data_IF_141865694814
#
_entry.id   IF_141865694814
#
_cell.length_a   1.000
_cell.length_b   1.000
_cell.length_c   1.000
_cell.angle_alpha   90.00
_cell.angle_beta   90.00
_cell.angle_gamma   90.00
#
_symmetry.space_group_name_H-M   'P 1'
#
loop_
_entity.id
_entity.type
_entity.pdbx_description
1 polymer ?
#
# COMPACT_ATOMS: atom_id res chain seq x y z
N UNK A 1 -11.99 12.08 6.52
CA UNK A 1 -13.13 13.14 6.04
C UNK A 1 -14.28 11.71 5.35
N UNK A 2 -15.09 11.47 6.50
CA UNK A 2 -16.07 10.24 6.39
C UNK A 2 -17.07 10.98 5.34
N UNK A 3 -17.83 12.40 5.57
CA UNK A 3 -18.87 12.99 4.28
C UNK A 3 -17.87 12.73 2.81
N UNK A 4 -16.73 12.69 2.64
CA UNK A 4 -15.94 12.35 0.90
C UNK A 4 -16.29 10.91 0.81
N UNK A 5 -15.71 10.19 2.06
CA UNK A 5 -16.20 8.48 2.15
C UNK A 5 -17.48 8.68 1.29
N UNK A 6 -18.53 8.45 2.27
CA UNK A 6 -19.81 8.43 2.03
C UNK A 6 -20.41 9.02 0.68
N UNK A 7 -19.87 10.24 0.13
CA UNK A 7 -20.59 11.07 -1.13
C UNK A 7 -19.56 10.13 -2.17
N UNK A 8 -18.58 9.84 -2.04
CA UNK A 8 -17.32 9.07 -2.83
C UNK A 8 -18.48 7.47 -3.55
N UNK A 9 -18.94 6.75 -2.09
CA UNK A 9 -19.44 5.28 -2.37
C UNK A 9 -21.01 5.18 -2.92
N UNK A 10 -21.46 6.61 -2.24
CA UNK A 10 -22.74 6.85 -3.28
C UNK A 10 -23.09 7.19 -4.54
N UNK A 11 -21.61 7.78 -4.89
CA UNK A 11 -21.34 7.94 -6.54
C UNK A 11 -20.85 6.51 -6.93
N UNK A 12 -21.06 5.23 -6.76
CA UNK A 12 -20.87 4.49 -7.40
C UNK A 12 -18.88 4.12 -6.97
N UNK A 13 -18.40 4.78 -6.45
CA UNK A 13 -16.78 4.33 -6.07
C UNK A 13 -16.94 2.94 -5.47
N UNK A 14 -15.59 2.07 -5.82
CA UNK A 14 -15.72 0.43 -5.44
C UNK A 14 -14.82 0.07 -4.61
N UNK A 15 -13.81 1.23 -4.53
CA UNK A 15 -12.37 0.99 -3.65
C UNK A 15 -12.16 2.20 -2.71
N UNK A 16 -11.79 2.22 -1.35
CA UNK A 16 -11.42 3.24 -0.87
C UNK A 16 -10.04 3.27 -0.54
N UNK A 17 -9.07 4.21 -0.62
CA UNK A 17 -7.59 4.05 -0.54
C UNK A 17 -7.38 5.18 1.22
N UNK A 18 -7.44 3.88 2.48
CA UNK A 18 -7.65 4.38 3.38
C UNK A 18 -6.04 4.87 4.64
N UNK A 19 -5.89 5.87 3.97
CA UNK A 19 -4.32 6.55 4.34
C UNK A 19 -4.46 6.81 5.68
N UNK A 20 -4.56 6.08 7.11
CA UNK A 20 -4.86 6.08 8.44
C UNK A 20 -5.74 5.94 9.36
N UNK A 21 -5.61 5.95 10.54
CA UNK A 21 -6.65 5.02 11.44
C UNK A 21 -7.79 5.62 11.84
N UNK A 22 -8.03 6.80 12.07
CA UNK A 22 -8.83 8.14 12.59
C UNK A 22 -10.24 7.34 11.92
N UNK A 23 -11.18 7.03 12.94
CA UNK A 23 -12.49 6.26 12.45
C UNK A 23 -11.99 5.63 11.55
N UNK A 24 -11.45 4.50 11.33
CA UNK A 24 -11.40 3.26 10.15
C UNK A 24 -12.69 2.63 10.51
N UNK A 25 -13.41 2.48 11.81
CA UNK A 25 -14.64 1.70 11.81
C UNK A 25 -15.54 2.40 11.24
N UNK A 26 -15.68 4.04 10.78
CA UNK A 26 -16.81 3.87 10.18
C UNK A 26 -16.40 4.05 8.77
N UNK A 27 -15.39 4.77 8.33
CA UNK A 27 -15.10 4.00 6.92
C UNK A 27 -15.57 2.82 6.50
N UNK A 28 -15.22 1.91 7.54
CA UNK A 28 -15.16 0.21 7.27
C UNK A 28 -17.17 -0.01 6.80
N UNK A 29 -17.58 0.46 8.28
CA UNK A 29 -18.79 0.13 7.88
C UNK A 29 -19.42 0.72 6.51
N UNK A 30 -19.21 1.82 6.30
CA UNK A 30 -19.51 2.53 4.73
C UNK A 30 -19.38 1.44 3.87
N UNK A 31 -17.98 1.39 3.76
CA UNK A 31 -17.77 0.29 2.38
C UNK A 31 -18.26 -1.13 2.57
N UNK A 32 -18.53 -1.64 3.96
CA UNK A 32 -19.46 -2.44 4.11
C UNK A 32 -21.22 -2.29 3.33
N UNK A 33 -21.93 -1.29 4.04
CA UNK A 33 -22.91 -0.94 3.17
C UNK A 33 -23.16 -1.33 2.18
N UNK A 34 -21.98 -0.55 0.93
CA UNK A 34 -21.57 -0.16 -0.37
C UNK A 34 -21.23 -1.20 -0.89
N UNK A 35 -21.05 -2.36 -0.42
CA UNK A 35 -20.05 -3.40 -0.31
C UNK A 35 -18.29 -3.21 -1.36
N UNK A 36 -17.79 -2.06 -0.86
CA UNK A 36 -16.88 -1.54 -1.41
C UNK A 36 -16.01 -2.26 -0.60
N UNK A 37 -14.52 -2.28 -1.60
CA UNK A 37 -13.02 -3.12 -1.27
C UNK A 37 -12.69 -1.71 -0.40
N UNK A 38 -11.51 -1.69 0.36
CA UNK A 38 -10.64 -0.46 1.41
C UNK A 38 -9.47 -1.44 1.29
N UNK A 39 -8.33 -0.46 0.79
CA UNK A 39 -6.57 -0.76 1.09
C UNK A 39 -6.51 -0.05 2.75
N UNK A 40 -6.27 -0.80 3.45
CA UNK A 40 -5.89 -0.74 4.30
C UNK A 40 -4.30 -0.22 5.00
N UNK A 41 -3.69 1.04 4.55
CA UNK A 41 -2.16 1.35 4.34
C UNK A 41 -1.62 1.48 5.72
N UNK A 42 -0.54 0.63 6.14
CA UNK A 42 0.55 0.58 7.09
C UNK A 42 0.98 1.87 7.47
N UNK A 43 0.47 2.53 8.97
CA UNK A 43 1.26 3.78 9.33
C UNK A 43 1.92 4.00 10.61
N UNK A 44 2.68 4.12 10.96
CA UNK A 44 3.01 4.26 12.55
C UNK A 44 3.06 5.05 13.38
N UNK A 45 1.29 5.55 13.21
CA UNK A 45 1.09 6.74 14.10
C UNK A 45 -0.56 6.98 13.69
N UNK A 46 -1.39 7.54 14.20
CA UNK A 46 -2.66 7.68 13.87
C UNK A 46 -2.99 8.22 12.63
N UNK A 47 -2.12 8.61 11.11
CA UNK A 47 -1.81 8.95 10.23
C UNK A 47 -0.19 9.83 10.16
N UNK A 48 -0.10 9.24 8.63
CA UNK A 48 0.73 9.46 8.02
C UNK A 48 1.75 10.87 8.22
N UNK A 49 0.92 11.72 8.64
CA UNK A 49 1.46 13.44 8.79
C UNK A 49 1.63 13.09 10.40
N UNK A 50 0.89 12.20 11.42
CA UNK A 50 1.52 12.43 12.84
C UNK A 50 2.53 11.54 13.04
N UNK A 51 3.64 10.80 12.17
CA UNK A 51 4.89 9.83 12.20
C UNK A 51 6.05 10.82 12.22
N UNK A 52 6.28 11.29 13.52
CA UNK A 52 8.12 12.11 13.14
C UNK A 52 9.04 10.99 12.75
N UNK A 53 8.97 9.93 12.88
CA UNK A 53 10.17 9.03 12.64
C UNK A 53 9.70 7.54 12.25
N UNK A 54 9.61 7.08 11.50
CA UNK A 54 10.07 5.61 10.57
C UNK A 54 10.69 4.92 11.57
N UNK A 55 10.23 4.11 12.50
CA UNK A 55 11.04 2.77 13.02
C UNK A 55 11.15 1.69 12.68
N UNK A 56 11.83 0.64 12.10
CA UNK A 56 11.87 -0.65 11.57
C UNK A 56 12.55 -1.12 12.67
N UNK A 57 11.87 -2.65 13.41
CA UNK A 57 12.72 -3.04 13.92
C UNK A 57 13.24 -4.40 12.65
N UNK A 58 14.01 -5.34 13.31
CA UNK A 58 14.64 -6.12 12.27
C UNK A 58 14.24 -7.20 11.76
N UNK A 59 13.11 -7.23 11.73
CA UNK A 59 11.66 -7.42 10.44
C UNK A 59 11.02 -6.65 10.19
N UNK A 60 10.87 -5.57 9.64
CA UNK A 60 9.55 -4.99 9.55
C UNK A 60 8.30 -5.64 9.13
N UNK A 61 8.21 -6.89 7.97
CA UNK A 61 7.06 -7.54 7.60
C UNK A 61 6.54 -7.89 8.58
N UNK A 62 7.41 -9.03 9.79
CA UNK A 62 6.42 -9.18 10.87
C UNK A 62 5.86 -8.43 11.69
N UNK A 63 6.51 -7.71 12.11
CA UNK A 63 5.81 -6.32 12.48
C UNK A 63 4.68 -5.43 11.95
N UNK A 64 4.69 -5.40 10.69
CA UNK A 64 3.63 -4.86 9.74
C UNK A 64 2.49 -5.81 9.68
N UNK A 65 2.99 -7.69 9.59
CA UNK A 65 1.81 -8.02 9.42
C UNK A 65 0.92 -8.38 10.71
N UNK A 66 1.76 -8.70 11.85
CA UNK A 66 1.30 -8.39 13.52
C UNK A 66 0.10 -7.30 13.68
N UNK A 67 0.09 -5.94 12.88
CA UNK A 67 -0.86 -5.00 12.82
C UNK A 67 -1.81 -5.28 11.62
N UNK A 68 -1.39 -5.62 11.04
CA UNK A 68 -2.65 -5.88 9.98
C UNK A 68 -3.31 -6.72 10.14
N UNK A 69 -2.92 -7.80 11.12
CA UNK A 69 -3.88 -8.83 12.19
C UNK A 69 -5.21 -7.77 12.58
N UNK A 70 -5.00 -7.32 13.91
CA UNK A 70 -5.56 -6.21 14.00
C UNK A 70 -6.53 -5.17 13.38
N UNK A 71 -6.17 -4.79 12.34
CA UNK A 71 -6.99 -3.59 11.58
C UNK A 71 -7.92 -5.05 10.28
N UNK A 72 -7.45 -5.94 10.37
CA UNK A 72 -7.97 -7.00 9.31
C UNK A 72 -9.58 -7.44 9.92
N UNK A 73 -9.28 -7.95 11.31
CA UNK A 73 -10.30 -7.98 12.70
C UNK A 73 -11.17 -7.09 12.78
N UNK A 74 -10.74 -5.74 12.12
CA UNK A 74 -11.71 -4.76 12.94
C UNK A 74 -12.42 -4.13 11.34
N UNK A 75 -11.94 -4.46 10.21
CA UNK A 75 -12.66 -4.43 9.27
C UNK A 75 -13.52 -5.37 8.99
N UNK A 76 -13.53 -6.68 9.30
CA UNK A 76 -14.42 -7.73 8.98
C UNK A 76 -15.15 -7.85 10.37
N UNK A 77 -14.79 -7.20 11.38
CA UNK A 77 -16.10 -7.58 12.90
C UNK A 77 -17.51 -5.77 11.79
N UNK A 78 -16.59 -5.10 11.13
CA UNK A 78 -17.95 -4.31 10.66
C UNK A 78 -18.22 -4.12 9.22
N UNK A 79 -18.06 -5.53 9.06
CA UNK A 79 -18.57 -6.11 7.63
C UNK A 79 -17.99 -5.88 6.60
N UNK A 80 -16.84 -5.53 6.50
CA UNK A 80 -16.01 -5.61 4.67
C UNK A 80 -16.09 -7.37 4.39
N UNK A 81 -15.71 -7.21 3.43
CA UNK A 81 -15.53 -8.47 2.44
C UNK A 81 -14.32 -8.37 1.81
N UNK A 82 -13.76 -7.22 1.37
CA UNK A 82 -13.22 -7.15 0.14
C UNK A 82 -11.99 -5.85 0.52
N UNK A 83 -10.27 -6.67 0.98
CA UNK A 83 -9.66 -6.22 1.78
C UNK A 83 -8.49 -6.28 1.10
N UNK A 84 -7.42 -4.99 0.72
CA UNK A 84 -6.06 -4.93 0.63
C UNK A 84 -5.30 -4.77 1.33
N UNK A 85 -3.82 -5.41 1.56
CA UNK A 85 -3.05 -4.74 2.46
C UNK A 85 -2.23 -4.19 1.59
N UNK A 86 -1.89 -2.63 1.97
CA UNK A 86 -0.43 -1.39 1.28
C UNK A 86 0.22 -1.58 2.81
N UNK A 87 1.39 -2.28 1.79
CA UNK A 87 2.83 -1.65 3.39
C UNK A 87 3.29 -0.13 3.72
N UNK A 88 2.77 0.48 2.72
CA UNK A 88 2.74 2.28 3.21
C UNK A 88 3.72 2.57 2.11
N UNK A 89 4.48 1.97 1.14
CA UNK A 89 5.84 2.33 0.53
C UNK A 89 6.09 4.04 0.36
N UNK A 90 4.58 4.06 -0.44
CA UNK A 90 4.33 5.63 -0.57
C UNK A 90 4.36 7.16 -0.13
N UNK A 91 4.60 6.71 1.02
CA UNK A 91 4.64 7.78 2.27
C UNK A 91 5.83 7.98 2.45
N UNK A 92 5.80 9.81 2.68
CA UNK A 92 6.65 10.63 3.05
C UNK A 92 7.45 10.78 4.44
N UNK A 93 8.67 10.40 5.34
CA UNK A 93 8.70 10.36 6.85
C UNK A 93 10.09 11.39 7.08
N UNK A 94 9.60 12.07 8.11
CA UNK A 94 10.76 13.05 7.86
C UNK A 94 12.04 12.60 7.94
N UNK A 95 12.47 11.11 8.23
CA UNK A 95 13.77 10.67 8.61
C UNK A 95 14.09 9.52 7.69
N UNK A 96 12.55 9.57 6.88
CA UNK A 96 13.11 8.67 5.27
C UNK A 96 12.72 9.44 4.42
N UNK A 97 13.29 10.88 4.41
CA UNK A 97 13.01 11.27 2.77
C UNK A 97 13.83 10.61 1.96
N UNK A 98 13.74 11.08 0.52
CA UNK A 98 14.51 10.67 -1.05
C UNK A 98 15.85 10.13 -0.51
N UNK A 99 16.60 9.20 -0.57
CA UNK A 99 17.82 8.60 -0.77
C UNK A 99 17.82 7.05 -0.62
N UNK A 100 19.07 6.67 -0.57
CA UNK A 100 19.80 5.33 -0.70
C UNK A 100 19.21 4.71 0.57
N UNK A 101 18.79 4.86 1.95
CA UNK A 101 17.91 4.23 2.93
C UNK A 101 16.82 3.66 2.32
N UNK A 102 15.61 5.12 1.79
CA UNK A 102 14.20 4.68 1.61
C UNK A 102 14.59 4.08 0.23
N UNK A 103 15.46 3.78 -1.11
CA UNK A 103 15.39 2.90 -2.05
C UNK A 103 15.57 1.44 -1.41
N UNK A 104 16.84 1.43 -0.27
CA UNK A 104 16.96 -0.08 -0.08
C UNK A 104 15.54 -0.23 0.80
N UNK A 105 15.06 -0.02 1.70
CA UNK A 105 13.99 -0.19 2.25
C UNK A 105 12.62 -0.75 1.61
N UNK A 106 12.47 -0.02 0.61
CA UNK A 106 11.43 -0.25 -0.51
C UNK A 106 11.55 -1.39 -1.28
N UNK A 107 12.64 -1.75 -2.08
CA UNK A 107 13.56 -2.74 -2.59
C UNK A 107 13.34 -4.18 -1.57
N UNK A 108 13.73 -3.96 -0.40
CA UNK A 108 13.50 -4.96 0.78
C UNK A 108 11.92 -4.98 1.25
N UNK A 109 11.45 -4.49 1.59
CA UNK A 109 9.60 -4.89 1.68
C UNK A 109 9.17 -5.44 0.09
N UNK A 110 9.08 -4.78 -0.94
CA UNK A 110 8.74 -5.37 -2.43
C UNK A 110 9.25 -6.80 -2.19
N UNK A 111 10.50 -7.35 -1.99
CA UNK A 111 10.86 -8.89 -1.72
C UNK A 111 10.87 -9.49 -1.13
N UNK A 112 9.75 -8.99 0.70
CA UNK A 112 9.47 -9.69 0.78
C UNK A 112 8.14 -9.48 1.64
N UNK A 113 7.05 -8.86 0.93
CA UNK A 113 5.56 -8.22 1.26
C UNK A 113 5.26 -9.75 0.41
N UNK A 114 5.53 -10.90 0.06
CA UNK A 114 4.90 -12.36 -0.33
C UNK A 114 4.31 -12.46 1.27
N UNK A 115 5.24 -13.01 2.15
CA UNK A 115 5.11 -13.63 3.43
C UNK A 115 3.16 -12.45 3.64
N UNK A 116 3.24 -11.13 3.36
CA UNK A 116 1.80 -10.97 4.21
C UNK A 116 0.78 -11.68 3.26
N UNK A 117 0.85 -12.61 2.70
CA UNK A 117 0.06 -13.40 1.53
C UNK A 117 -0.86 -14.26 3.02
N UNK A 118 -0.18 -14.70 3.97
CA UNK A 118 -0.45 -15.80 5.20
C UNK A 118 -1.58 -14.81 5.31
N UNK A 119 -1.52 -13.97 5.75
CA UNK A 119 -3.04 -12.85 6.14
C UNK A 119 -4.21 -13.28 5.11
N UNK A 120 -4.07 -13.87 3.90
CA UNK A 120 -5.24 -13.92 3.15
C UNK A 120 -5.87 -12.88 2.28
N UNK A 121 -5.10 -12.11 2.04
CA UNK A 121 -5.78 -10.62 1.63
C UNK A 121 -4.37 -10.28 0.37
N UNK A 122 -4.95 -9.95 -0.31
CA UNK A 122 -4.22 -9.27 -1.58
C UNK A 122 -3.29 -7.96 -0.74
N UNK A 123 -2.36 -7.85 -2.02
CA UNK A 123 -1.55 -6.91 -1.52
C UNK A 123 -1.50 -5.85 -2.62
N UNK A 124 -1.08 -4.52 -2.13
CA UNK A 124 -1.63 -3.36 -3.04
C UNK A 124 -0.25 -2.52 -2.50
N UNK A 125 1.28 -1.83 -3.67
CA UNK A 125 1.74 -1.15 -3.48
C UNK A 125 1.61 0.30 -4.25
N UNK A 126 1.88 1.26 -3.80
CA UNK A 126 2.16 2.36 -4.51
C UNK A 126 4.34 2.35 -5.28
N UNK A 127 4.29 2.29 -6.85
CA UNK A 127 5.27 2.25 -6.95
C UNK A 127 6.22 3.55 -6.92
N UNK A 128 7.47 3.34 -6.50
CA UNK A 128 8.79 4.97 -6.16
C UNK A 128 8.53 5.32 -8.09
N UNK A 129 8.76 7.14 -7.12
CA UNK A 129 9.64 7.07 -8.17
C UNK A 129 10.82 7.64 -8.12
N UNK A 130 11.30 7.46 -6.78
CA UNK A 130 12.95 7.59 -5.87
C UNK A 130 14.03 8.63 -7.06
N UNK A 131 13.71 9.97 -7.45
CA UNK A 131 14.37 10.80 -7.76
C UNK A 131 15.28 10.73 -8.21
N UNK A 132 16.11 10.48 -6.95
CA UNK A 132 17.96 10.91 -6.02
C UNK A 132 18.51 9.76 -7.16
N UNK A 133 17.94 8.34 -7.37
CA UNK A 133 18.38 7.39 -8.03
C UNK A 133 18.37 7.17 -9.68
N UNK A 134 17.24 7.77 -9.86
CA UNK A 134 16.86 7.70 -11.35
C UNK A 134 17.28 8.96 -12.30
N UNK A 135 17.24 9.95 -11.67
CA UNK A 135 17.53 11.85 -12.07
C UNK A 135 16.86 11.53 -13.04
N UNK A 136 16.90 12.43 -14.23
CA UNK A 136 16.14 12.52 -15.80
C UNK A 136 15.67 11.20 -15.75
N UNK A 137 15.75 10.00 -15.77
CA UNK A 137 15.11 8.97 -15.89
C UNK A 137 14.10 8.49 -15.01
N UNK A 138 13.53 9.49 -14.13
CA UNK A 138 12.85 9.09 -13.23
C UNK A 138 11.40 8.25 -13.74
N UNK A 139 11.08 8.66 -15.31
CA UNK A 139 9.98 7.55 -15.35
C UNK A 139 9.83 6.58 -15.94
N UNK A 140 11.26 5.93 -15.91
CA UNK A 140 11.32 4.73 -15.95
C UNK A 140 11.65 3.60 -14.16
N UNK A 141 11.74 4.74 -13.25
CA UNK A 141 11.56 3.89 -11.97
C UNK A 141 10.78 2.84 -11.26
N UNK A 142 9.59 3.97 -11.82
CA UNK A 142 8.22 2.51 -11.43
C UNK A 142 8.23 1.34 -12.43
N UNK A 143 8.68 1.23 -13.51
CA UNK A 143 9.11 0.06 -14.26
C UNK A 143 9.86 -0.59 -13.65
N UNK A 144 11.22 -0.24 -13.00
CA UNK A 144 12.02 -1.09 -12.14
C UNK A 144 11.56 -1.60 -11.17
N UNK A 145 10.94 -0.76 -10.13
CA UNK A 145 9.70 -1.25 -8.46
C UNK A 145 8.82 -2.72 -8.94
N UNK A 146 8.04 -1.41 -10.39
CA UNK A 146 7.03 -3.03 -10.59
C UNK A 146 7.24 -4.44 -10.97
N UNK A 147 8.84 -4.48 -11.16
CA UNK A 147 9.31 -5.92 -11.54
C UNK A 147 9.41 -6.32 -9.90
N UNK A 148 10.45 -5.70 -8.95
CA UNK A 148 10.68 -5.79 -7.30
C UNK A 148 9.28 -6.17 -6.58
N UNK A 149 7.94 -5.65 -7.13
CA UNK A 149 6.73 -6.00 -6.63
C UNK A 149 5.81 -7.27 -6.81
N UNK A 150 6.47 -7.17 -8.54
CA UNK A 150 5.75 -8.60 -8.87
C UNK A 150 6.45 -9.96 -8.33
N UNK A 151 7.84 -9.96 -8.42
CA UNK A 151 8.67 -10.95 -7.55
C UNK A 151 8.27 -11.31 -5.83
N UNK A 152 8.01 -9.92 -5.48
CA UNK A 152 7.45 -9.94 -4.46
C UNK A 152 5.94 -10.39 -4.15
N UNK A 153 4.77 -10.78 -5.28
CA UNK A 153 3.58 -11.35 -5.52
C UNK A 153 2.57 -10.16 -4.84
N UNK A 154 2.83 -9.37 -5.46
CA UNK A 154 1.87 -7.85 -5.30
C UNK A 154 0.59 -7.83 -5.91
N UNK A 155 -0.56 -7.71 -5.84
CA UNK A 155 -1.27 -8.11 -6.94
C UNK A 155 -2.06 -6.78 -7.27
N UNK A 156 -1.52 -5.97 -6.78
CA UNK A 156 -2.24 -4.43 -7.27
C UNK A 156 -1.19 -3.73 -7.04
N UNK A 157 -0.75 -2.95 -8.28
CA UNK A 157 0.61 -1.57 -8.90
C UNK A 157 -0.66 -0.35 -8.65
N UNK A 158 -0.16 0.54 -7.72
CA UNK A 158 -0.60 1.69 -8.41
C UNK A 158 0.35 2.80 -8.49
N UNK A 159 0.62 2.98 -10.01
CA UNK A 159 1.56 3.85 -10.89
C UNK A 159 1.12 5.22 -11.60
N UNK A 160 2.21 5.86 -11.82
CA UNK A 160 1.56 7.18 -12.84
C UNK A 160 2.17 6.69 -13.91
N UNK A 161 2.92 5.86 -14.10
CA UNK A 161 3.78 5.17 -15.61
C UNK A 161 3.19 4.14 -16.24
N UNK A 162 1.47 3.92 -16.47
CA UNK A 162 0.65 3.11 -16.99
C UNK A 162 1.53 2.05 -17.47
N UNK A 163 1.37 2.77 -18.95
CA UNK A 163 2.23 1.93 -20.29
C UNK A 163 3.39 1.52 -19.87
N UNK A 164 4.27 1.91 -19.37
CA UNK A 164 5.60 1.48 -18.99
C UNK A 164 5.22 0.09 -17.84
N UNK A 165 4.41 0.03 -16.87
CA UNK A 165 4.32 -0.44 -15.79
C UNK A 165 3.23 -2.13 -16.54
N UNK A 166 2.72 -1.32 -17.23
CA UNK A 166 1.81 -2.63 -18.27
C UNK A 166 3.07 -3.63 -19.00
N UNK A 167 3.81 -2.76 -19.61
CA UNK A 167 4.84 -3.57 -20.31
C UNK A 167 5.69 -4.73 -19.59
N UNK A 168 6.44 -3.78 -18.51
CA UNK A 168 7.15 -5.34 -17.48
C UNK A 168 5.77 -6.32 -17.46
N UNK A 169 4.31 -6.27 -16.71
CA UNK A 169 3.51 -7.27 -16.52
C UNK A 169 3.23 -8.08 -17.24
N UNK A 170 3.42 -7.43 -18.72
CA UNK A 170 3.01 -8.56 -19.76
C UNK A 170 4.04 -9.34 -20.22
N UNK A 171 5.41 -8.86 -20.16
CA UNK A 171 7.04 -9.70 -20.28
C UNK A 171 6.59 -10.47 -19.07
N UNK A 172 6.43 -10.19 -17.83
CA UNK A 172 6.97 -11.07 -16.47
C UNK A 172 6.04 -12.62 -16.71
N UNK A 173 4.91 -12.19 -17.49
CA UNK A 173 3.63 -13.30 -17.89
C UNK A 173 4.03 -14.10 -19.04
N UNK A 174 4.91 -13.89 -19.49
CA UNK A 174 5.73 -14.71 -20.40
C UNK A 174 5.97 -15.85 -19.71
N UNK A 175 6.79 -15.79 -18.64
CA UNK A 175 7.25 -16.88 -17.65
C UNK A 175 6.40 -17.49 -17.14
#
# INVERSE_FOLDING_TARGET
>A
HLDLVKRALESGVQVINLTGHTNSKDVYRLCAQHQAAVIICYVQGANVRSVESLEFGSDPILEMGDWFKVEIARALEAGVKRIFLDPGLGFYYRNMEDGASRVKHQMKTFLNTFRLRELGWPVCHALPHSFETFGEEVRTAESFFAILALLGKTDLLRTHEVSKVKAVIDTLQQF
#
